data_IF_827132257475
#
_entry.id   IF_827132257475
#
_cell.length_a   1.000
_cell.length_b   1.000
_cell.length_c   1.000
_cell.angle_alpha   90.00
_cell.angle_beta   90.00
_cell.angle_gamma   90.00
#
_symmetry.space_group_name_H-M   'P 1'
#
loop_
_entity.id
_entity.type
_entity.pdbx_description
1 polymer ?
#
# COMPACT_ATOMS: atom_id res chain seq x y z
N UNK A 1 14.37 13.38 -16.01
CA UNK A 1 12.74 12.69 -16.41
C UNK A 1 11.90 14.37 -16.50
N UNK A 2 11.26 14.45 -17.65
CA UNK A 2 10.42 15.75 -17.63
C UNK A 2 8.93 15.24 -17.34
N UNK A 3 8.82 16.13 -16.27
CA UNK A 3 7.28 15.98 -15.22
C UNK A 3 6.03 15.04 -15.99
N UNK A 4 5.82 15.68 -17.08
CA UNK A 4 4.89 14.98 -17.88
C UNK A 4 4.91 13.51 -17.88
N UNK A 5 6.38 13.18 -18.60
CA UNK A 5 6.62 11.63 -18.80
C UNK A 5 6.32 10.93 -17.71
N UNK A 6 7.06 11.37 -16.01
CA UNK A 6 6.95 10.64 -15.00
C UNK A 6 5.89 10.53 -14.83
N UNK A 7 4.74 11.76 -15.10
CA UNK A 7 3.32 11.30 -14.09
C UNK A 7 2.54 10.17 -15.22
N UNK A 8 2.61 10.44 -16.36
CA UNK A 8 2.42 9.09 -17.48
C UNK A 8 2.57 7.71 -16.93
N UNK A 9 4.14 7.64 -16.68
CA UNK A 9 4.44 6.79 -16.03
C UNK A 9 4.37 5.74 -14.67
N UNK A 10 3.72 6.55 -13.68
CA UNK A 10 3.15 6.47 -12.56
C UNK A 10 1.73 6.21 -12.23
N UNK A 11 0.86 6.99 -13.60
CA UNK A 11 -0.03 7.00 -13.75
C UNK A 11 -1.01 5.72 -14.37
N UNK A 12 0.14 5.31 -15.73
CA UNK A 12 -1.05 4.73 -15.98
C UNK A 12 -0.07 3.10 -16.41
N UNK A 13 1.36 3.23 -15.41
CA UNK A 13 2.07 1.89 -16.22
C UNK A 13 1.75 0.54 -15.49
N UNK A 14 1.38 0.43 -14.72
CA UNK A 14 1.10 -0.50 -13.61
C UNK A 14 -0.67 -0.83 -14.51
N UNK A 15 -1.27 -0.61 -14.98
CA UNK A 15 -2.25 -0.56 -15.51
C UNK A 15 -2.38 -1.22 -17.30
N UNK A 16 -1.19 -0.58 -17.93
CA UNK A 16 -0.80 -0.84 -19.07
C UNK A 16 -0.42 -2.17 -19.47
N UNK A 17 0.50 -2.42 -17.94
CA UNK A 17 1.20 -4.03 -18.09
C UNK A 17 0.08 -4.83 -17.59
N UNK A 18 -0.84 -4.45 -16.94
CA UNK A 18 -1.83 -5.29 -16.69
C UNK A 18 -2.72 -5.96 -18.16
N UNK A 19 -3.02 -4.48 -18.47
CA UNK A 19 -3.90 -4.44 -19.61
C UNK A 19 -3.19 -5.50 -21.21
N UNK A 20 -1.67 -5.45 -20.88
CA UNK A 20 -1.35 -6.13 -21.85
C UNK A 20 -0.33 -7.50 -21.38
N UNK A 21 -0.96 -8.36 -20.60
CA UNK A 21 -1.29 -9.33 -19.47
C UNK A 21 0.50 -9.84 -19.22
N UNK A 22 1.28 -8.56 -18.89
CA UNK A 22 2.76 -8.65 -18.55
C UNK A 22 2.77 -8.62 -17.01
N UNK A 23 2.39 -9.78 -16.69
CA UNK A 23 2.57 -10.15 -15.31
C UNK A 23 3.61 -9.50 -14.37
N UNK A 24 4.94 -9.90 -15.06
CA UNK A 24 6.43 -9.79 -14.66
C UNK A 24 6.40 -8.63 -14.38
N UNK A 25 5.97 -7.72 -15.32
CA UNK A 25 6.25 -6.12 -14.94
C UNK A 25 5.59 -6.24 -14.67
N UNK A 26 4.22 -6.15 -14.48
CA UNK A 26 3.31 -5.67 -13.41
C UNK A 26 3.75 -6.00 -12.06
N UNK A 27 4.09 -7.03 -11.39
CA UNK A 27 4.52 -7.74 -10.41
C UNK A 27 5.80 -7.28 -9.90
N UNK A 28 6.62 -6.52 -10.81
CA UNK A 28 7.98 -6.33 -10.34
C UNK A 28 7.79 -4.41 -9.89
N UNK A 29 6.65 -4.00 -10.71
CA UNK A 29 6.17 -2.57 -10.81
C UNK A 29 5.74 -2.20 -8.52
N UNK A 30 4.82 -3.40 -8.57
CA UNK A 30 4.12 -3.03 -7.10
C UNK A 30 5.13 -3.56 -6.34
N UNK A 31 6.06 -3.91 -6.28
CA UNK A 31 6.60 -4.88 -5.30
C UNK A 31 8.39 -3.83 -5.71
N UNK A 32 8.30 -2.66 -6.11
CA UNK A 32 8.88 -1.75 -6.34
C UNK A 32 9.11 -0.72 -5.28
N UNK A 33 9.98 -0.49 -4.14
CA UNK A 33 9.92 0.38 -3.31
C UNK A 33 9.64 1.59 -3.27
N UNK A 34 10.98 2.05 -4.60
CA UNK A 34 11.14 3.68 -5.47
C UNK A 34 9.96 3.66 -6.39
N UNK A 35 9.02 2.90 -6.91
CA UNK A 35 8.02 3.25 -7.38
C UNK A 35 6.65 3.64 -6.51
N UNK A 36 6.82 2.87 -5.79
CA UNK A 36 5.69 3.12 -4.21
C UNK A 36 5.71 4.24 -4.28
N UNK A 37 7.21 4.55 -3.40
CA UNK A 37 7.31 6.05 -3.06
C UNK A 37 6.93 7.20 -3.89
N UNK A 38 8.47 7.08 -5.14
CA UNK A 38 7.69 7.88 -6.28
C UNK A 38 6.51 8.35 -6.68
N UNK A 39 4.99 7.29 -6.49
CA UNK A 39 3.74 7.36 -6.98
C UNK A 39 3.47 7.98 -5.69
N UNK A 40 3.34 7.95 -4.36
CA UNK A 40 2.98 8.79 -2.99
C UNK A 40 3.51 10.07 -3.16
N UNK A 41 4.78 10.51 -3.67
CA UNK A 41 5.22 11.46 -3.33
C UNK A 41 4.76 12.76 -4.30
N UNK A 42 4.06 11.84 -5.72
CA UNK A 42 3.89 12.81 -6.86
C UNK A 42 2.69 13.56 -6.64
N UNK A 43 2.58 14.50 -6.50
CA UNK A 43 1.83 15.73 -6.45
C UNK A 43 0.15 15.46 -6.92
N UNK A 44 -0.85 15.16 -6.75
CA UNK A 44 -1.77 15.18 -7.23
C UNK A 44 -2.29 13.87 -7.35
N UNK A 45 -1.78 12.39 -7.00
CA UNK A 45 -2.14 11.34 -7.09
C UNK A 45 -2.38 10.85 -6.05
N UNK A 46 -1.70 11.37 -4.99
CA UNK A 46 -2.65 10.35 -3.46
C UNK A 46 -2.21 9.29 -3.47
N UNK A 47 -2.47 8.81 -2.37
CA UNK A 47 -2.68 6.91 -1.74
C UNK A 47 -3.79 6.25 -2.47
N UNK A 48 -4.63 6.97 -3.28
CA UNK A 48 -5.88 6.02 -3.85
C UNK A 48 -5.27 5.49 -4.95
N UNK A 49 -5.18 6.18 -5.99
CA UNK A 49 -4.78 5.58 -7.53
C UNK A 49 -3.36 4.59 -7.22
N UNK A 50 -2.70 4.42 -5.90
CA UNK A 50 -1.71 3.43 -6.06
C UNK A 50 -2.14 2.20 -5.17
N UNK A 51 -3.40 2.54 -4.65
CA UNK A 51 -4.16 1.58 -3.85
C UNK A 51 -4.42 0.26 -4.93
N UNK A 52 -5.65 1.09 -5.91
CA UNK A 52 -6.58 0.81 -7.02
C UNK A 52 -5.36 -0.57 -8.35
N UNK A 53 -3.61 0.47 -8.54
CA UNK A 53 -3.01 -0.28 -9.53
C UNK A 53 -2.80 -1.49 -8.95
N UNK A 54 -3.20 -2.24 -7.25
CA UNK A 54 -3.13 -3.82 -6.81
C UNK A 54 -4.77 -4.54 -7.28
N UNK A 55 -5.54 -3.91 -7.73
CA UNK A 55 -6.89 -4.64 -8.14
C UNK A 55 -6.74 -5.40 -9.82
N UNK A 56 -5.75 -5.05 -10.52
CA UNK A 56 -5.77 -5.39 -12.13
C UNK A 56 -5.45 -6.75 -11.63
N UNK A 57 -4.55 -7.44 -10.45
CA UNK A 57 -4.38 -8.47 -10.55
C UNK A 57 -5.35 -9.82 -11.25
N UNK A 58 -6.27 -9.38 -10.56
CA UNK A 58 -7.92 -10.20 -10.43
C UNK A 58 -7.79 -10.74 -12.04
N UNK A 59 -6.94 -10.01 -13.07
CA UNK A 59 -7.54 -10.25 -14.82
C UNK A 59 -5.96 -11.07 -15.38
N UNK A 60 -4.96 -11.07 -14.57
CA UNK A 60 -3.75 -11.81 -14.35
C UNK A 60 -3.58 -13.37 -14.20
N UNK A 61 -2.67 -13.89 -14.88
CA UNK A 61 -2.66 -15.29 -14.70
C UNK A 61 -1.60 -16.00 -13.85
N UNK A 62 -1.80 -15.29 -12.13
CA UNK A 62 -0.83 -15.24 -11.67
C UNK A 62 -1.01 -16.11 -10.56
N UNK A 63 0.56 -16.71 -10.07
CA UNK A 63 -0.05 -17.49 -9.33
C UNK A 63 -0.51 -17.25 -7.78
N UNK A 64 -1.10 -17.94 -7.01
CA UNK A 64 -1.36 -18.06 -5.31
C UNK A 64 -1.11 -17.26 -4.94
N UNK A 65 0.58 -17.30 -4.22
CA UNK A 65 1.57 -16.66 -3.78
C UNK A 65 2.12 -15.39 -4.41
N UNK A 66 2.14 -14.58 -5.47
CA UNK A 66 1.82 -13.19 -6.23
C UNK A 66 0.58 -13.31 -5.69
N UNK A 67 -0.23 -13.30 -5.85
CA UNK A 67 -1.78 -12.92 -5.53
C UNK A 67 -1.52 -12.58 -4.12
N UNK A 68 -1.39 -13.40 -3.15
CA UNK A 68 -1.23 -13.07 -1.54
C UNK A 68 -0.43 -11.92 -1.62
N UNK A 69 1.26 -11.81 -2.28
CA UNK A 69 2.19 -10.81 -1.64
C UNK A 69 1.58 -9.97 -2.22
N UNK A 70 0.88 -9.30 -3.52
CA UNK A 70 0.41 -7.97 -3.72
C UNK A 70 -0.78 -7.51 -2.94
N UNK A 71 -1.53 -8.80 -2.73
CA UNK A 71 -2.76 -8.14 -1.30
C UNK A 71 -2.09 -8.10 -0.01
N UNK A 72 -1.28 -8.38 0.62
CA UNK A 72 -0.78 -7.70 1.63
C UNK A 72 -0.15 -6.56 1.72
N UNK A 73 0.58 -6.27 0.49
CA UNK A 73 1.10 -4.92 0.33
C UNK A 73 0.00 -4.28 0.22
N UNK A 74 -0.90 -4.44 -0.98
CA UNK A 74 -1.99 -3.13 -0.99
C UNK A 74 -2.70 -3.48 0.08
N UNK A 75 -3.18 -4.09 0.66
CA UNK A 75 -4.02 -3.62 2.18
C UNK A 75 -2.74 -3.23 3.35
N UNK A 76 -1.38 -3.37 3.63
CA UNK A 76 -0.83 -2.40 4.28
C UNK A 76 -0.90 -0.90 3.76
N UNK A 77 -0.70 -0.96 2.56
CA UNK A 77 -1.18 0.80 2.08
C UNK A 77 -2.44 1.34 2.55
N UNK A 78 -3.65 0.55 2.28
CA UNK A 78 -4.73 0.44 3.01
C UNK A 78 -5.19 1.15 3.93
N UNK A 79 -4.68 -0.28 4.78
CA UNK A 79 -4.81 0.39 6.41
C UNK A 79 -3.99 1.45 7.01
N UNK A 80 -2.54 2.03 5.79
CA UNK A 80 -2.01 3.21 6.51
C UNK A 80 -2.42 4.27 5.65
N UNK A 81 -3.53 4.39 4.87
CA UNK A 81 -3.71 5.42 3.59
C UNK A 81 -3.61 6.75 4.44
N UNK A 82 -4.49 6.91 6.03
CA UNK A 82 -4.50 8.21 6.46
C UNK A 82 -3.63 9.09 7.02
N UNK A 83 -2.29 7.83 7.03
CA UNK A 83 -1.36 8.34 7.36
C UNK A 83 -0.38 8.76 6.38
N UNK A 84 0.01 8.09 5.36
CA UNK A 84 0.79 8.25 4.00
C UNK A 84 -0.17 9.39 3.23
N UNK A 85 -1.31 10.08 3.01
CA UNK A 85 -2.02 11.09 3.16
C UNK A 85 -1.22 12.47 3.76
N UNK A 86 -1.23 12.30 4.88
CA UNK A 86 -0.58 13.28 5.69
C UNK A 86 0.96 13.50 5.27
N UNK A 87 1.61 12.01 5.64
CA UNK A 87 3.02 11.88 4.98
C UNK A 87 3.54 10.71 4.44
N UNK A 88 3.41 11.18 3.36
CA UNK A 88 4.39 9.76 2.38
C UNK A 88 5.84 9.07 2.95
N UNK A 89 6.81 9.76 3.53
CA UNK A 89 8.04 9.29 3.79
C UNK A 89 7.62 8.47 5.11
N UNK A 90 6.35 8.39 5.22
CA UNK A 90 6.10 7.05 6.76
C UNK A 90 6.02 5.73 5.79
N UNK A 91 6.13 5.73 4.54
CA UNK A 91 6.05 4.27 4.17
C UNK A 91 6.41 3.42 4.16
N UNK A 92 8.07 3.75 4.75
CA UNK A 92 8.55 2.77 5.32
C UNK A 92 8.53 2.49 6.52
N UNK A 93 8.44 3.01 7.60
CA UNK A 93 7.70 2.77 8.98
C UNK A 93 6.00 1.80 8.72
N UNK A 94 5.40 2.41 8.07
CA UNK A 94 4.76 1.48 7.56
C UNK A 94 4.30 0.06 7.29
N UNK A 95 5.36 0.36 6.10
CA UNK A 95 5.72 -1.48 5.60
C UNK A 95 6.17 -2.30 6.79
N UNK A 96 7.52 -1.72 7.40
CA UNK A 96 7.86 -2.48 8.36
C UNK A 96 7.28 -2.79 9.37
N UNK A 97 6.44 -1.99 10.10
CA UNK A 97 5.50 -2.40 11.40
C UNK A 97 4.37 -3.20 11.08
N UNK A 98 4.25 -3.23 9.63
CA UNK A 98 3.00 -4.25 9.32
C UNK A 98 3.22 -5.45 8.91
N UNK A 99 4.38 -5.69 7.79
CA UNK A 99 4.35 -6.74 7.09
C UNK A 99 5.54 -7.53 7.53
N UNK A 100 6.99 -6.96 8.35
CA UNK A 100 7.76 -7.86 9.08
C UNK A 100 8.01 -9.02 9.32
N UNK A 101 6.24 -9.36 9.93
CA UNK A 101 6.14 -11.32 10.42
C UNK A 101 5.49 -11.76 8.95
N UNK A 102 5.48 -11.79 7.92
CA UNK A 102 5.54 -11.98 6.53
C UNK A 102 6.85 -12.36 6.26
N UNK A 103 7.62 -12.19 6.85
CA UNK A 103 8.58 -12.31 6.22
C UNK A 103 9.93 -13.43 7.35
N UNK A 104 11.14 -13.61 6.85
CA UNK A 104 11.97 -14.45 6.94
C UNK A 104 12.59 -13.89 8.22
N UNK A 105 12.51 -12.21 8.23
CA UNK A 105 13.62 -11.90 8.74
C UNK A 105 12.69 -11.78 10.80
N UNK A 106 11.29 -11.95 10.93
CA UNK A 106 11.10 -12.28 11.68
C UNK A 106 10.06 -13.34 12.23
N UNK A 107 10.71 -14.80 12.71
CA UNK A 107 10.51 -16.20 12.85
C UNK A 107 9.65 -16.14 14.10
N UNK A 108 9.36 -15.19 14.74
CA UNK A 108 8.95 -15.54 16.18
C UNK A 108 6.83 -15.72 15.54
N UNK A 109 6.66 -15.87 14.88
CA UNK A 109 5.42 -15.94 14.22
C UNK A 109 4.79 -16.55 13.15
N UNK A 110 4.24 -17.66 13.53
CA UNK A 110 4.18 -19.10 13.03
C UNK A 110 2.90 -18.45 11.63
N UNK A 111 3.72 -17.84 10.86
CA UNK A 111 2.91 -17.44 9.46
C UNK A 111 3.95 -17.41 8.25
N UNK A 112 2.81 -17.97 7.13
CA UNK A 112 3.92 -18.71 5.80
C UNK A 112 4.51 -16.81 5.69
N UNK A 113 5.95 -16.92 4.98
CA UNK A 113 6.66 -15.84 4.67
C UNK A 113 6.72 -15.63 3.22
N UNK A 114 7.00 -14.37 2.79
CA UNK A 114 6.89 -14.10 1.33
C UNK A 114 8.17 -13.60 0.94
N UNK A 115 8.85 -13.72 0.13
CA UNK A 115 10.50 -13.34 -0.11
C UNK A 115 10.61 -12.21 -0.68
N UNK A 116 9.51 -11.75 -1.52
CA UNK A 116 9.42 -10.70 -2.37
C UNK A 116 8.74 -9.44 -1.22
N UNK A 117 8.24 -9.71 -0.58
CA UNK A 117 7.80 -8.92 0.85
C UNK A 117 9.13 -8.51 1.49
N UNK A 118 10.15 -9.50 2.18
CA UNK A 118 11.54 -9.37 2.74
C UNK A 118 11.87 -8.06 1.70
N UNK A 119 12.18 -8.37 0.32
CA UNK A 119 13.03 -8.34 -0.49
C UNK A 119 12.56 -6.37 -0.92
N UNK A 120 10.82 -6.28 -0.38
CA UNK A 120 10.57 -4.53 -0.72
C UNK A 120 10.70 -3.93 1.10
N UNK A 121 11.12 -4.88 1.86
CA UNK A 121 11.35 -3.91 3.29
C UNK A 121 12.79 -4.11 2.97
N UNK A 122 13.47 -4.90 2.84
CA UNK A 122 15.02 -4.14 2.60
C UNK A 122 15.01 -3.06 1.52
N UNK A 123 14.59 -3.12 0.49
CA UNK A 123 14.39 -1.72 -0.36
C UNK A 123 13.93 -0.49 0.69
N UNK A 124 13.21 -0.61 1.48
CA UNK A 124 12.78 0.40 2.23
C UNK A 124 13.61 0.90 2.91
N UNK A 125 14.98 -0.01 3.93
CA UNK A 125 15.35 0.35 4.36
C UNK A 125 16.49 0.75 4.27
N UNK A 126 17.17 0.28 2.93
CA UNK A 126 18.45 1.34 2.21
C UNK A 126 18.18 2.45 1.62
N UNK A 127 17.28 3.16 1.43
CA UNK A 127 16.68 4.01 0.35
C UNK A 127 17.19 5.43 0.77
N UNK A 128 15.99 6.11 1.66
CA UNK A 128 15.46 6.79 1.93
C UNK A 128 16.77 7.90 2.61
N UNK A 129 16.68 9.17 1.87
CA UNK A 129 17.42 10.84 2.25
C UNK A 129 16.45 11.24 3.73
N UNK A 130 15.90 10.51 4.71
CA UNK A 130 15.38 11.64 5.83
C UNK A 130 15.25 10.56 6.82
N UNK A 131 14.65 10.78 7.99
CA UNK A 131 15.33 9.86 9.24
C UNK A 131 13.77 8.91 9.30
N UNK A 132 13.93 8.03 9.69
CA UNK A 132 12.60 6.38 9.34
C UNK A 132 12.65 6.06 10.86
N UNK A 133 11.78 5.53 11.41
CA UNK A 133 11.06 4.66 11.94
C UNK A 133 11.10 3.16 11.67
N UNK A 134 11.93 2.75 12.33
CA UNK A 134 11.63 0.99 11.30
C UNK A 134 11.34 0.20 13.16
N UNK A 135 10.16 -0.55 13.25
CA UNK A 135 10.03 -1.14 14.03
C UNK A 135 11.01 -2.35 14.04
N UNK A 136 11.75 -3.03 15.19
CA UNK A 136 12.50 -4.13 15.26
C UNK A 136 11.13 -5.11 15.48
N UNK A 137 10.42 -5.07 15.73
CA UNK A 137 9.06 -6.07 15.90
C UNK A 137 7.60 -5.76 15.78
N UNK A 138 6.93 -6.48 14.65
CA UNK A 138 5.43 -5.79 14.04
C UNK A 138 4.36 -5.88 15.17
N UNK A 139 5.06 -4.47 15.64
CA UNK A 139 3.83 -3.96 16.37
C UNK A 139 2.36 -3.35 16.04
N UNK A 140 2.09 -2.59 14.93
CA UNK A 140 1.48 -2.19 13.81
C UNK A 140 0.23 -3.18 13.40
N UNK A 141 -1.03 -2.77 13.62
CA UNK A 141 -2.02 -3.43 13.13
C UNK A 141 -1.63 -4.42 11.29
N UNK A 142 -1.00 -5.66 11.64
CA UNK A 142 -0.76 -6.28 10.26
C UNK A 142 -2.43 -5.95 9.56
N UNK A 143 -1.97 -6.19 8.21
CA UNK A 143 -3.06 -6.81 6.62
C UNK A 143 -3.13 -8.13 7.57
N UNK A 144 -4.45 -8.42 6.51
CA UNK A 144 -5.33 -9.77 6.42
C UNK A 144 -6.00 -9.91 8.22
N UNK A 145 -6.11 -8.80 8.62
CA UNK A 145 -7.15 -8.58 9.66
C UNK A 145 -8.49 -7.76 9.12
N UNK A 146 -9.23 -7.91 10.32
CA UNK A 146 -10.98 -7.38 10.11
C UNK A 146 -10.46 -5.96 10.16
N UNK A 147 -9.50 -4.95 10.10
CA UNK A 147 -9.10 -3.95 10.33
C UNK A 147 -8.99 -3.62 8.32
N UNK A 148 -9.82 -3.09 7.62
CA UNK A 148 -9.48 -2.49 6.39
C UNK A 148 -8.76 -1.36 6.25
N UNK A 149 -9.00 -0.23 6.94
CA UNK A 149 -9.15 1.54 6.12
C UNK A 149 -9.22 2.14 7.56
N UNK A 150 -8.75 2.89 8.06
CA UNK A 150 -9.54 3.92 9.42
C UNK A 150 -9.63 5.49 8.01
N UNK A 151 -11.06 6.09 8.28
CA UNK A 151 -10.69 7.11 7.59
C UNK A 151 -11.26 8.59 8.76
N UNK A 152 -10.13 9.55 8.66
CA UNK A 152 -10.53 10.61 9.21
C UNK A 152 -10.05 11.97 8.22
N UNK A 153 -11.41 12.94 8.87
CA UNK A 153 -11.98 14.31 8.45
C UNK A 153 -12.71 14.46 9.01
N UNK A 154 -12.92 14.40 10.52
CA UNK A 154 -13.77 15.39 11.80
C UNK A 154 -12.91 15.39 12.88
N UNK A 155 -13.04 16.55 13.19
CA UNK A 155 -12.27 17.18 14.51
C UNK A 155 -12.69 16.94 15.88
N UNK A 156 -13.94 16.95 15.63
CA UNK A 156 -14.24 16.15 17.20
C UNK A 156 -15.93 14.83 16.74
N UNK A 157 -16.35 14.66 17.80
CA UNK A 157 -16.74 13.36 17.51
C UNK A 157 -17.92 13.03 16.53
N UNK A 158 -17.25 11.95 15.78
CA UNK A 158 -18.38 11.13 15.20
C UNK A 158 -19.32 10.71 15.70
N UNK A 159 -20.86 11.01 15.51
CA UNK A 159 -22.12 10.32 16.12
C UNK A 159 -22.58 9.73 14.80
N UNK A 160 -22.15 9.88 13.65
CA UNK A 160 -23.68 8.84 12.84
C UNK A 160 -22.60 8.59 11.39
N UNK A 161 -22.72 7.28 11.35
CA UNK A 161 -22.32 7.23 9.28
C UNK A 161 -23.61 6.48 8.92
N UNK A 162 -23.31 6.34 7.67
CA UNK A 162 -24.13 6.00 6.93
C UNK A 162 -23.46 4.96 5.30
N UNK A 163 -23.97 4.31 5.11
CA UNK A 163 -23.13 3.59 3.50
C UNK A 163 -24.65 4.06 2.63
N UNK A 164 -24.20 4.78 1.43
CA UNK A 164 -24.77 4.53 0.34
C UNK A 164 -26.09 3.23 -0.43
N UNK A 165 -27.09 3.61 -0.97
CA UNK A 165 -27.36 2.24 -1.44
C UNK A 165 -26.86 1.01 -2.42
N UNK A 166 -25.90 2.14 -2.91
CA UNK A 166 -24.90 1.68 -4.35
C UNK A 166 -23.75 0.85 -3.29
N UNK A 167 -23.53 1.60 -2.68
CA UNK A 167 -21.92 1.11 -1.74
C UNK A 167 -20.89 1.33 -1.70
N UNK A 168 -21.21 2.80 -2.75
CA UNK A 168 -19.74 3.38 -3.21
C UNK A 168 -19.50 4.75 -2.34
N UNK A 169 -20.23 5.18 -1.59
CA UNK A 169 -20.11 6.10 -0.53
C UNK A 169 -20.40 5.80 0.70
N UNK A 170 -19.86 7.22 2.04
CA UNK A 170 -19.61 6.59 3.06
C UNK A 170 -20.38 8.11 3.64
N UNK A 171 -20.77 8.60 4.02
CA UNK A 171 -21.36 9.69 4.92
C UNK A 171 -21.45 9.79 6.20
N UNK A 172 -20.55 10.88 6.68
CA UNK A 172 -20.61 10.88 8.56
C UNK A 172 -21.22 12.31 8.69
N UNK A 173 -21.49 11.81 9.86
CA UNK A 173 -22.27 13.63 10.25
C UNK A 173 -21.06 13.28 12.19
N UNK A 174 -20.74 14.73 12.17
CA UNK A 174 -20.17 15.48 13.61
C UNK A 174 -20.87 16.61 14.11
N UNK A 175 -20.36 16.70 15.03
CA UNK A 175 -20.18 17.83 15.78
C UNK A 175 -19.14 19.48 15.40
N UNK A 176 -18.82 18.91 13.93
CA UNK A 176 -17.96 19.76 13.29
C UNK A 176 -18.29 21.14 12.72
#
# INVERSE_FOLDING_TARGET
MNSFRQRAYLTSYAYNAAKSNHLTEYYQTLTDFQYLQNKLNFSGLGVQPLIEDYDYIEYLQATPEQVKTLQLIQDTIRLSAHILQVDSQQLPSQLWGRLLRFTGLCSQFMVKSYPDIETLLKQAENIPTYPRLLPYIPTLTPPDTPLIRTLIGHISLVNSVVVTPDGNKIISGSWD
#
